data_IF_523016029374
#
_entry.id   IF_523016029374
#
_cell.length_a   1.000
_cell.length_b   1.000
_cell.length_c   1.000
_cell.angle_alpha   90.00
_cell.angle_beta   90.00
_cell.angle_gamma   90.00
#
_symmetry.space_group_name_H-M   'P 1'
#
loop_
_entity.id
_entity.type
_entity.pdbx_description
1 polymer ?
#
# COMPACT_ATOMS: atom_id res chain seq x y z
N UNK A 1 -11.53 0.40 -8.63
CA UNK A 1 -10.96 1.20 -7.25
C UNK A 1 -9.37 1.71 -7.72
N UNK A 2 -8.77 0.65 -7.34
CA UNK A 2 -7.04 0.49 -7.48
C UNK A 2 -6.48 1.09 -8.56
N UNK A 3 -7.36 0.68 -10.01
CA UNK A 3 -6.58 1.23 -11.18
C UNK A 3 -7.16 2.41 -11.23
N UNK A 4 -8.02 3.15 -10.41
CA UNK A 4 -8.22 4.59 -10.83
C UNK A 4 -7.32 5.43 -9.90
N UNK A 5 -7.07 4.96 -8.59
CA UNK A 5 -6.12 5.83 -8.03
C UNK A 5 -4.50 5.67 -8.51
N UNK A 6 -3.97 4.86 -9.52
CA UNK A 6 -2.85 4.66 -9.96
C UNK A 6 -2.90 5.13 -11.37
N UNK A 7 -3.77 5.73 -12.11
CA UNK A 7 -3.95 6.42 -12.92
C UNK A 7 -4.00 8.14 -12.48
N UNK A 8 -4.14 8.25 -11.45
CA UNK A 8 -4.88 9.63 -11.13
C UNK A 8 -4.49 10.18 -9.73
N UNK A 9 -3.41 9.21 -8.81
CA UNK A 9 -2.95 9.33 -7.60
C UNK A 9 -1.86 9.96 -7.63
N UNK A 10 -0.92 9.52 -8.87
CA UNK A 10 0.06 10.46 -8.79
C UNK A 10 0.36 11.69 -9.18
N UNK A 11 -1.03 12.48 -9.60
CA UNK A 11 -0.79 14.04 -9.77
C UNK A 11 -1.61 14.85 -8.02
N UNK A 12 -2.16 13.95 -7.27
CA UNK A 12 -2.47 14.38 -6.41
C UNK A 12 -1.80 14.19 -5.25
N UNK A 13 -1.71 16.13 -4.84
CA UNK A 13 -0.95 16.48 -3.43
C UNK A 13 -1.79 15.81 -2.09
N UNK A 14 -0.81 15.00 -1.62
CA UNK A 14 -0.74 13.95 -0.42
C UNK A 14 -1.64 13.25 -0.22
N UNK A 15 -1.88 12.92 -1.51
CA UNK A 15 -2.54 11.61 -1.39
C UNK A 15 -2.10 10.72 -0.39
N UNK A 16 -3.43 9.57 0.24
CA UNK A 16 -3.10 8.96 1.54
C UNK A 16 -2.75 9.62 2.77
N UNK A 17 -1.90 10.25 3.04
CA UNK A 17 -1.58 11.18 3.45
C UNK A 17 -3.10 12.47 4.44
N UNK A 18 -3.56 13.49 3.43
CA UNK A 18 -4.92 14.13 3.53
C UNK A 18 -5.45 13.39 3.60
N UNK A 19 -6.55 14.03 4.80
CA UNK A 19 -7.57 13.42 5.12
C UNK A 19 -9.10 13.73 4.57
N UNK A 20 -9.73 13.03 3.69
CA UNK A 20 -11.14 13.44 3.46
C UNK A 20 -12.36 13.12 4.29
N UNK A 21 -13.51 14.29 3.76
CA UNK A 21 -14.55 14.34 4.37
C UNK A 21 -15.08 12.98 5.02
N UNK A 22 -15.03 12.67 6.31
CA UNK A 22 -15.36 11.76 7.16
C UNK A 22 -17.48 10.72 6.57
N UNK A 23 -17.89 12.14 6.50
CA UNK A 23 -18.96 11.65 5.34
C UNK A 23 -19.36 11.45 4.15
N UNK A 24 -18.03 11.98 3.28
CA UNK A 24 -17.78 11.46 1.85
C UNK A 24 -17.38 10.01 2.19
N UNK A 25 -16.58 9.87 2.61
CA UNK A 25 -16.29 8.22 2.64
C UNK A 25 -17.31 7.59 3.14
N UNK A 26 -18.34 7.79 4.13
CA UNK A 26 -18.99 6.79 4.66
C UNK A 26 -20.01 6.69 3.30
N UNK A 27 -20.45 7.96 3.16
CA UNK A 27 -21.17 7.73 1.56
C UNK A 27 -20.69 6.90 0.25
N UNK A 28 -19.96 6.92 -0.19
CA UNK A 28 -18.83 6.46 -0.87
C UNK A 28 -18.90 4.67 -0.61
N UNK A 29 -18.42 4.81 0.47
CA UNK A 29 -18.18 2.79 0.76
C UNK A 29 -19.60 2.45 0.84
N UNK A 30 -20.60 3.01 2.01
CA UNK A 30 -22.31 2.31 1.41
C UNK A 30 -22.43 2.24 0.22
N UNK A 31 -22.24 3.15 -1.15
CA UNK A 31 -22.47 2.71 -2.59
C UNK A 31 -21.77 1.73 -2.74
N UNK A 32 -20.59 1.12 -2.49
CA UNK A 32 -19.90 0.05 -2.86
C UNK A 32 -20.25 -1.06 -1.88
N UNK A 33 -20.47 -0.91 -0.77
CA UNK A 33 -21.18 -2.35 0.01
C UNK A 33 -22.32 -2.41 -0.05
N UNK A 34 -23.09 -1.60 -0.92
CA UNK A 34 -24.37 -1.97 -1.78
C UNK A 34 -24.52 -2.66 -3.13
N UNK A 35 -23.26 -2.74 -3.42
CA UNK A 35 -22.72 -3.30 -4.89
C UNK A 35 -23.53 -1.97 -5.72
N UNK A 36 -23.58 -0.65 -5.66
CA UNK A 36 -24.55 -0.09 -6.41
C UNK A 36 -23.23 0.67 -7.79
N UNK A 37 -22.98 1.23 -9.07
CA UNK A 37 -22.05 1.61 -9.62
C UNK A 37 -21.92 2.61 -9.52
N UNK A 38 -20.63 3.28 -9.42
CA UNK A 38 -20.45 4.79 -8.56
C UNK A 38 -19.57 4.63 -9.75
N UNK A 39 -19.52 6.20 -10.35
CA UNK A 39 -18.41 7.00 -11.42
C UNK A 39 -17.57 7.82 -10.36
N UNK A 40 -16.38 7.02 -10.29
CA UNK A 40 -15.45 7.48 -9.55
C UNK A 40 -14.84 8.80 -10.36
N UNK A 41 -15.14 8.99 -11.18
CA UNK A 41 -14.70 10.04 -11.49
C UNK A 41 -15.70 11.62 -10.98
N UNK A 42 -16.62 11.27 -10.29
CA UNK A 42 -17.22 12.36 -9.73
C UNK A 42 -17.11 12.46 -8.12
N UNK A 43 -16.01 11.28 -7.54
CA UNK A 43 -15.74 11.32 -6.54
C UNK A 43 -14.46 12.09 -6.24
N UNK A 44 -13.97 12.99 -5.00
CA UNK A 44 -13.05 13.49 -4.76
C UNK A 44 -11.79 12.53 -4.29
N UNK A 45 -10.29 12.50 -5.37
CA UNK A 45 -9.48 11.23 -5.30
C UNK A 45 -8.88 11.30 -3.55
N UNK A 46 -9.00 12.04 -2.90
CA UNK A 46 -8.86 11.54 -1.24
C UNK A 46 -9.89 11.26 -0.59
N UNK A 47 -11.11 11.37 -1.48
CA UNK A 47 -12.41 10.62 -0.65
C UNK A 47 -11.96 8.98 -1.30
N UNK A 48 -11.61 8.29 -2.31
CA UNK A 48 -11.25 7.28 -2.75
C UNK A 48 -10.17 7.02 -1.84
N UNK A 49 -8.96 7.10 -2.10
CA UNK A 49 -8.04 7.32 -1.51
C UNK A 49 -8.19 5.75 0.04
N UNK A 50 -8.84 7.38 1.00
CA UNK A 50 -9.26 7.21 2.26
C UNK A 50 -10.36 6.22 2.24
N UNK A 51 -11.03 5.79 1.57
CA UNK A 51 -12.07 4.41 1.73
C UNK A 51 -11.26 3.30 1.21
N UNK A 52 -10.39 3.81 0.31
CA UNK A 52 -9.55 1.99 -0.40
C UNK A 52 -8.37 2.02 1.13
N UNK A 53 -7.86 2.85 1.72
CA UNK A 53 -7.12 2.64 3.29
C UNK A 53 -8.05 1.98 4.27
N UNK A 54 -9.45 2.12 4.17
CA UNK A 54 -10.08 2.02 5.32
C UNK A 54 -10.42 0.21 4.83
N UNK A 55 -10.57 -0.04 3.63
CA UNK A 55 -10.59 -1.14 3.23
C UNK A 55 -9.58 -1.82 3.49
N UNK A 56 -8.08 -1.81 3.22
CA UNK A 56 -7.14 -2.18 3.83
C UNK A 56 -7.16 -3.03 5.70
N UNK A 57 -7.70 -1.94 5.97
CA UNK A 57 -7.44 -1.89 7.41
C UNK A 57 -8.31 -2.68 8.05
N UNK A 58 -9.98 -3.34 7.30
CA UNK A 58 -10.89 -3.65 7.83
C UNK A 58 -10.48 -5.17 6.83
N UNK A 59 -9.82 -5.49 6.71
CA UNK A 59 -9.65 -7.11 6.03
C UNK A 59 -8.89 -7.57 7.22
N UNK A 60 -10.26 -8.70 8.09
CA UNK A 60 -9.75 -9.79 8.58
C UNK A 60 -8.35 -10.41 8.98
N UNK A 61 -7.69 -10.22 9.76
CA UNK A 61 -6.37 -10.98 10.14
C UNK A 61 -5.35 -9.75 8.83
N UNK A 62 -5.64 -8.92 8.35
CA UNK A 62 -4.76 -8.08 8.08
C UNK A 62 -3.85 -8.48 6.39
N UNK A 63 -3.65 -7.88 5.89
CA UNK A 63 -3.23 -8.22 4.35
C UNK A 63 -1.94 -8.84 4.97
N UNK A 64 -1.18 -8.39 6.20
CA UNK A 64 0.22 -9.06 6.42
C UNK A 64 0.53 -9.95 8.08
N UNK A 65 -0.79 -10.25 8.03
CA UNK A 65 -0.63 -10.58 9.85
C UNK A 65 -0.52 -12.46 9.62
N UNK A 66 -0.14 -12.80 8.26
CA UNK A 66 -0.09 -13.93 8.24
C UNK A 66 1.34 -14.75 8.61
N UNK A 67 1.84 -15.88 9.23
CA UNK A 67 3.21 -16.43 9.53
C UNK A 67 4.32 -16.15 8.53
N UNK A 68 3.85 -16.04 7.22
CA UNK A 68 5.29 -15.65 6.05
C UNK A 68 5.64 -14.51 6.48
N UNK A 69 4.34 -13.27 6.81
CA UNK A 69 4.94 -11.93 7.16
C UNK A 69 5.99 -11.77 8.14
N UNK A 70 5.70 -12.13 9.01
CA UNK A 70 6.67 -11.91 10.11
C UNK A 70 8.63 -12.41 9.60
N UNK A 71 8.20 -13.90 9.03
CA UNK A 71 9.53 -13.52 8.47
C UNK A 71 10.42 -12.69 7.47
N UNK A 72 9.42 -12.18 6.88
CA UNK A 72 9.31 -10.69 5.78
C UNK A 72 10.38 -9.76 6.56
N UNK A 73 10.01 -9.56 8.26
CA UNK A 73 9.86 -8.34 8.64
C UNK A 73 11.73 -8.37 9.51
N UNK A 74 11.82 -10.10 9.89
CA UNK A 74 13.06 -10.59 10.96
C UNK A 74 14.49 -10.24 9.56
N UNK A 75 13.68 -9.95 8.11
CA UNK A 75 15.11 -9.48 7.47
C UNK A 75 15.69 -8.36 7.56
N UNK A 76 15.09 -7.37 8.45
CA UNK A 76 15.87 -6.14 8.27
C UNK A 76 17.38 -6.14 9.19
N UNK A 77 17.73 -7.28 9.92
CA UNK A 77 18.52 -7.22 10.61
C UNK A 77 19.71 -8.04 10.12
N UNK A 78 19.61 -8.66 8.90
CA UNK A 78 21.20 -8.83 8.55
C UNK A 78 21.94 -8.38 6.95
N UNK A 79 22.59 -7.58 7.94
CA UNK A 79 23.80 -6.69 7.03
C UNK A 79 23.27 -5.75 5.69
N UNK A 80 24.29 -5.94 4.72
CA UNK A 80 24.57 -4.92 3.76
C UNK A 80 23.20 -4.52 2.94
N UNK A 81 22.92 -3.84 1.95
CA UNK A 81 21.54 -2.74 1.49
C UNK A 81 21.45 -4.62 0.69
N UNK A 82 22.16 -4.39 -0.04
CA UNK A 82 22.35 -5.54 -1.42
C UNK A 82 21.94 -6.97 -1.26
N UNK A 83 22.23 -7.34 0.13
CA UNK A 83 21.92 -8.98 0.74
C UNK A 83 20.77 -8.78 0.78
N UNK A 84 20.55 -8.14 1.90
CA UNK A 84 18.96 -7.26 2.22
C UNK A 84 17.81 -7.26 1.10
N UNK A 85 18.09 -6.49 0.20
CA UNK A 85 17.05 -6.47 -0.71
C UNK A 85 16.90 -7.64 -1.51
N UNK A 86 17.73 -8.77 -1.93
CA UNK A 86 17.96 -9.94 -2.61
C UNK A 86 16.93 -10.87 -1.51
N UNK A 87 17.39 -10.63 -0.58
CA UNK A 87 16.31 -11.83 0.84
C UNK A 87 14.99 -11.25 0.51
N UNK A 88 14.64 -9.72 1.05
CA UNK A 88 13.32 -9.49 0.42
C UNK A 88 11.99 -9.95 -0.75
N UNK A 89 12.89 -9.96 -2.04
CA UNK A 89 12.72 -10.29 -3.54
C UNK A 89 12.55 -11.73 -3.07
N UNK A 90 13.26 -12.66 -2.65
CA UNK A 90 13.21 -14.04 -2.54
C UNK A 90 12.11 -14.37 -1.93
N UNK A 91 11.64 -13.76 -0.27
CA UNK A 91 10.51 -14.01 0.58
C UNK A 91 9.37 -13.76 0.18
N UNK A 92 8.90 -12.32 -0.94
CA UNK A 92 8.04 -12.00 -1.12
C UNK A 92 7.54 -13.24 -2.51
N UNK A 93 8.68 -13.80 -2.73
CA UNK A 93 8.29 -14.88 -4.04
C UNK A 93 7.87 -16.18 -3.00
N UNK A 94 8.17 -16.48 -2.16
CA UNK A 94 7.42 -17.59 -1.38
C UNK A 94 6.32 -17.81 -0.77
N UNK A 95 5.48 -16.08 -0.45
CA UNK A 95 4.15 -16.07 -0.02
C UNK A 95 3.35 -17.13 -1.56
N UNK A 96 2.01 -17.44 -0.38
CA UNK A 96 0.87 -17.87 -1.34
C UNK A 96 0.73 -16.97 -2.69
N UNK A 97 0.33 -17.32 -3.72
CA UNK A 97 0.34 -16.48 -4.91
C UNK A 97 -1.18 -15.52 -4.85
N UNK A 98 -2.86 -16.38 -3.99
CA UNK A 98 -3.05 -14.88 -3.26
C UNK A 98 -2.76 -14.17 -2.73
N UNK A 99 -1.92 -14.39 -1.65
CA UNK A 99 -1.39 -13.38 -0.69
C UNK A 99 -0.01 -12.35 -1.49
N UNK A 100 0.31 -12.80 -2.57
CA UNK A 100 1.32 -12.12 -3.22
C UNK A 100 0.87 -10.81 -4.34
N UNK A 101 -0.65 -11.12 -4.94
CA UNK A 101 -0.86 -10.40 -5.94
C UNK A 101 -1.50 -8.60 -5.45
N UNK A 102 -1.81 -9.45 -4.04
CA UNK A 102 -2.16 -8.33 -3.39
C UNK A 102 -1.59 -7.08 -3.47
N UNK A 103 -0.13 -7.54 -2.49
CA UNK A 103 1.12 -6.91 -2.04
C UNK A 103 1.16 -6.18 -3.40
N UNK A 104 1.49 -7.28 -4.50
CA UNK A 104 2.23 -6.52 -5.45
C UNK A 104 1.62 -5.52 -6.21
N UNK A 105 -0.03 -5.58 -6.64
CA UNK A 105 -0.47 -4.18 -7.37
C UNK A 105 -0.66 -2.63 -6.22
N UNK A 106 -0.33 -3.31 -5.04
CA UNK A 106 -0.32 -2.31 -3.88
C UNK A 106 1.08 -1.45 -4.25
N UNK A 107 2.29 -1.72 -4.08
CA UNK A 107 3.52 -1.62 -4.51
C UNK A 107 3.56 -1.59 -5.39
N UNK A 108 3.38 -1.58 -6.56
CA UNK A 108 3.27 -0.93 -7.80
C UNK A 108 2.43 0.62 -7.97
N UNK A 109 1.50 0.49 -7.08
CA UNK A 109 0.47 1.63 -7.18
C UNK A 109 1.83 2.31 -6.65
N UNK A 110 1.63 2.48 -5.51
CA UNK A 110 2.86 3.41 -4.16
C UNK A 110 4.23 3.91 -5.10
N UNK A 111 4.77 2.90 -5.44
CA UNK A 111 5.87 3.55 -6.43
C UNK A 111 5.44 4.18 -7.53
N UNK A 112 4.06 3.82 -8.43
CA UNK A 112 3.56 5.04 -9.24
C UNK A 112 3.80 6.21 -8.92
N UNK A 113 2.89 6.20 -7.37
CA UNK A 113 2.60 7.98 -6.63
C UNK A 113 3.71 8.49 -6.44
N UNK A 114 4.89 7.80 -5.87
CA UNK A 114 6.52 8.42 -5.10
C UNK A 114 6.93 9.01 -6.97
N UNK A 115 7.07 8.18 -7.91
CA UNK A 115 7.58 9.05 -8.87
C UNK A 115 7.72 10.37 -8.99
N UNK A 116 6.37 11.14 -9.14
CA UNK A 116 6.31 12.75 -9.23
C UNK A 116 6.06 13.19 -7.69
N UNK A 117 6.88 12.35 -6.54
CA UNK A 117 7.03 13.22 -5.21
C UNK A 117 7.61 14.40 -5.20
N UNK A 118 8.17 15.23 -5.78
CA UNK A 118 8.51 16.62 -5.78
C UNK A 118 7.19 17.49 -6.02
N UNK A 119 5.90 16.89 -6.67
CA UNK A 119 4.77 17.54 -6.76
C UNK A 119 3.64 17.22 -6.07
N UNK A 120 3.34 15.97 -5.98
CA UNK A 120 2.50 15.18 -5.08
C UNK A 120 3.21 15.45 -3.45
N UNK A 121 4.11 15.82 -2.62
CA UNK A 121 4.88 15.39 -1.65
C UNK A 121 4.71 13.91 -0.76
N UNK A 122 4.25 13.17 -1.49
CA UNK A 122 4.21 11.61 -1.00
C UNK A 122 5.65 11.01 -1.71
N UNK A 123 6.88 10.78 -0.92
CA UNK A 123 7.91 10.57 -1.00
C UNK A 123 7.90 9.12 -0.61
N UNK A 124 8.52 7.65 -0.92
CA UNK A 124 8.32 6.28 -0.40
C UNK A 124 8.62 6.46 1.40
N UNK A 125 8.99 7.00 1.90
CA UNK A 125 8.79 7.68 3.57
C UNK A 125 7.15 7.90 3.53
N UNK A 126 7.30 8.64 3.71
CA UNK A 126 5.75 9.53 3.62
C UNK A 126 4.43 8.38 2.97
N UNK A 127 4.68 7.72 1.98
CA UNK A 127 3.91 6.68 1.85
C UNK A 127 3.73 5.64 2.78
N UNK A 128 5.12 5.10 3.41
CA UNK A 128 5.28 4.19 3.95
C UNK A 128 4.38 4.79 5.34
N UNK A 129 4.83 5.47 5.69
CA UNK A 129 3.98 6.13 7.22
C UNK A 129 2.43 5.99 7.30
N UNK A 130 2.21 6.62 6.18
CA UNK A 130 0.50 7.04 6.04
C UNK A 130 0.04 5.35 5.70
N UNK A 131 0.44 4.67 5.28
CA UNK A 131 -0.45 3.14 4.81
C UNK A 131 0.05 2.04 5.76
N UNK A 132 1.28 2.07 6.47
CA UNK A 132 1.39 1.29 7.61
C UNK A 132 0.27 1.00 8.25
N UNK A 133 -0.31 1.69 9.11
CA UNK A 133 -1.13 1.29 10.09
C UNK A 133 -2.57 0.62 9.07
N UNK A 134 -2.73 1.08 8.01
CA UNK A 134 -3.72 0.19 7.20
C UNK A 134 -3.25 -1.29 6.85
N UNK A 135 -2.00 -1.13 6.44
CA UNK A 135 -1.80 -2.85 6.02
C UNK A 135 -1.45 -3.88 7.38
N UNK A 136 -0.77 -3.19 8.14
CA UNK A 136 -0.52 -3.89 10.19
C UNK A 136 -2.43 -3.86 10.55
N UNK A 137 -2.69 -5.14 11.06
CA UNK A 137 -3.06 -5.29 11.93
C UNK A 137 -2.35 -4.85 13.64
N UNK A 138 -1.92 -3.52 13.93
CA UNK A 138 -0.85 -3.62 15.11
C UNK A 138 -1.42 -3.65 16.53
N UNK A 139 -1.70 -5.03 16.72
CA UNK A 139 -1.74 -5.44 18.29
C UNK A 139 -0.24 -4.88 19.01
N UNK A 140 0.75 -4.62 18.25
CA UNK A 140 2.29 -4.23 18.77
C UNK A 140 2.94 -3.68 18.46
N UNK A 141 2.98 -2.42 19.21
CA UNK A 141 3.89 -1.32 18.80
C UNK A 141 5.38 -1.16 18.28
N UNK A 142 6.25 -2.64 18.68
CA UNK A 142 7.85 -2.77 17.64
C UNK A 142 7.79 -3.37 16.99
N UNK A 143 6.39 -3.86 15.97
CA UNK A 143 6.17 -4.17 14.56
C UNK A 143 6.10 -3.19 13.62
N UNK A 144 5.57 -1.92 13.99
CA UNK A 144 5.60 -0.97 13.32
C UNK A 144 6.57 -0.45 12.42
N UNK A 145 7.46 -0.40 13.05
CA UNK A 145 8.81 0.82 12.78
C UNK A 145 9.49 -0.19 11.51
N UNK A 146 9.72 -1.69 12.39
CA UNK A 146 10.24 -2.64 11.26
C UNK A 146 9.51 -2.41 10.13
N UNK A 147 7.91 -2.54 9.86
CA UNK A 147 7.45 -2.61 8.78
C UNK A 147 7.47 -1.72 7.58
N UNK A 148 7.65 -0.07 8.67
CA UNK A 148 7.67 1.06 7.64
C UNK A 148 8.66 1.13 6.98
N UNK A 149 9.83 0.29 7.65
CA UNK A 149 11.04 0.71 7.26
C UNK A 149 11.27 -0.35 5.66
N UNK A 150 10.72 -1.42 6.22
CA UNK A 150 10.68 -2.79 5.05
C UNK A 150 9.79 -2.08 3.69
N UNK A 151 8.57 -1.96 4.04
CA UNK A 151 7.48 -1.02 3.47
C UNK A 151 8.13 -0.15 2.39
N UNK A 152 9.09 0.84 3.24
CA UNK A 152 10.29 2.06 2.36
C UNK A 152 10.75 1.61 1.78
N UNK A 153 11.75 0.45 1.87
CA UNK A 153 12.53 -0.40 1.17
C UNK A 153 11.98 -1.25 0.00
N UNK A 154 10.85 -1.86 0.07
CA UNK A 154 10.24 -2.40 -0.75
C UNK A 154 9.30 -1.31 -1.52
N UNK A 155 8.89 0.13 -1.55
CA UNK A 155 8.78 0.99 -2.66
C UNK A 155 10.11 1.03 -3.28
N UNK A 156 11.35 1.30 -2.88
CA UNK A 156 12.81 1.89 -3.28
C UNK A 156 13.37 0.78 -4.33
N UNK A 157 13.18 -0.67 -3.97
CA UNK A 157 14.09 -1.39 -4.51
C UNK A 157 12.85 -2.29 -5.65
N UNK A 158 12.02 -2.26 -5.22
CA UNK A 158 10.65 -2.99 -6.61
C UNK A 158 10.91 -1.96 -7.61
N UNK A 159 11.34 -1.72 -8.74
CA UNK A 159 11.00 -1.32 -9.96
C UNK A 159 10.38 -2.78 -10.42
N UNK A 160 9.09 -1.76 -10.78
CA UNK A 160 8.09 -2.86 -11.63
C UNK A 160 8.53 -3.55 -12.33
N UNK A 161 8.71 -5.12 -11.89
CA UNK A 161 8.61 -6.59 -12.62
C UNK A 161 7.16 -6.61 -13.72
N UNK A 162 6.77 -5.97 -13.97
CA UNK A 162 5.60 -6.09 -14.93
C UNK A 162 5.97 -5.65 -15.83
N UNK A 163 6.62 -6.35 -16.91
CA UNK A 163 6.71 -6.68 -18.35
C UNK A 163 5.37 -7.58 -18.08
N UNK A 164 3.73 -6.32 -18.86
CA UNK A 164 2.38 -6.77 -19.02
C UNK A 164 3.11 -8.20 -19.91
N UNK A 165 2.19 -9.72 -19.30
CA UNK A 165 1.85 -10.14 -20.27
C UNK A 165 1.57 -9.83 -21.52
N UNK A 166 2.39 -10.24 -22.78
CA UNK A 166 1.76 -10.46 -23.69
C UNK A 166 0.41 -10.72 -24.37
#
# INVERSE_FOLDING_TARGET
MLSFVNQKGSSTEGIFRKSASIKSCRALQKKLNCGDTVNLNEEPMLVISSVLKDFLQNIQGSIFSSSPYDKWLDVIDQGNEEDTTTATQRQLVQLPRANVIFPQYHFGLFYNIEQPSSSNQMTAYNLSVCITPSMLCLSNSGSSENFTKQVTRSLIFMPCGAESPS
#
